data_IF_090835201775
#
_entry.id   IF_090835201775
#
_cell.length_a   1.000
_cell.length_b   1.000
_cell.length_c   1.000
_cell.angle_alpha   90.00
_cell.angle_beta   90.00
_cell.angle_gamma   90.00
#
_symmetry.space_group_name_H-M   'P 1'
#
loop_
_entity.id
_entity.type
_entity.pdbx_description
1 polymer ?
#
# COMPACT_ATOMS: atom_id res chain seq x y z
N UNK A 1 16.93 -12.46 -0.16
CA UNK A 1 16.61 -13.43 0.35
C UNK A 1 17.75 -14.53 0.92
N UNK A 2 17.89 -15.23 2.01
CA UNK A 2 19.37 -16.04 2.47
C UNK A 2 18.81 -17.29 1.72
N UNK A 3 19.97 -17.43 0.88
CA UNK A 3 19.93 -18.99 0.29
C UNK A 3 20.31 -20.14 1.00
N UNK A 4 19.76 -21.63 0.49
CA UNK A 4 19.64 -22.68 1.63
C UNK A 4 20.23 -22.97 2.39
N UNK A 5 22.22 -22.73 1.69
CA UNK A 5 23.44 -23.26 2.48
C UNK A 5 23.27 -22.21 3.72
N UNK A 6 22.85 -20.90 3.58
CA UNK A 6 23.29 -19.90 4.60
C UNK A 6 22.05 -20.34 5.71
N UNK A 7 21.34 -20.86 5.43
CA UNK A 7 19.77 -21.09 6.31
C UNK A 7 20.74 -22.15 7.30
N UNK A 8 20.81 -23.45 6.16
CA UNK A 8 21.69 -24.52 6.95
C UNK A 8 23.20 -24.18 8.05
N UNK A 9 23.90 -22.97 7.58
CA UNK A 9 25.09 -22.73 7.83
C UNK A 9 24.20 -21.81 9.41
N UNK A 10 23.37 -20.64 9.03
CA UNK A 10 22.83 -20.47 10.42
C UNK A 10 22.25 -20.96 11.58
N UNK A 11 21.32 -22.21 11.16
CA UNK A 11 20.95 -23.35 12.14
C UNK A 11 21.63 -24.18 12.66
N UNK A 12 23.18 -24.43 11.92
CA UNK A 12 24.18 -25.30 12.39
C UNK A 12 25.02 -24.59 13.32
N UNK A 13 25.02 -23.64 13.10
CA UNK A 13 25.58 -22.19 14.37
C UNK A 13 25.00 -22.20 15.65
N UNK A 14 23.39 -21.72 15.19
CA UNK A 14 22.41 -21.60 16.56
C UNK A 14 22.73 -23.20 17.70
N UNK A 15 23.19 -24.11 16.68
CA UNK A 15 23.52 -25.45 17.95
C UNK A 15 24.66 -25.57 18.21
N UNK A 16 25.44 -24.46 18.01
CA UNK A 16 26.50 -24.16 18.54
C UNK A 16 27.83 -25.49 18.29
N UNK A 17 27.56 -25.90 17.00
CA UNK A 17 28.40 -26.97 16.45
C UNK A 17 29.87 -26.25 16.32
N UNK A 18 31.31 -27.46 16.13
CA UNK A 18 32.59 -26.79 15.98
C UNK A 18 32.20 -26.17 14.86
N UNK A 19 33.06 -24.87 14.05
CA UNK A 19 32.84 -24.65 12.62
C UNK A 19 33.52 -25.75 12.04
N UNK A 20 34.49 -26.22 12.36
CA UNK A 20 35.13 -27.11 11.21
C UNK A 20 34.40 -28.51 10.68
N UNK A 21 33.42 -28.97 12.08
CA UNK A 21 32.47 -29.98 11.78
C UNK A 21 31.09 -29.93 10.81
N UNK A 22 31.28 -28.27 10.77
CA UNK A 22 29.43 -27.40 9.79
C UNK A 22 30.73 -27.98 8.69
N UNK A 23 31.82 -27.02 8.42
CA UNK A 23 32.75 -26.99 6.78
C UNK A 23 32.55 -27.69 6.60
N UNK A 24 32.82 -29.69 7.45
CA UNK A 24 32.72 -30.92 6.86
C UNK A 24 31.65 -31.06 6.04
N UNK A 25 30.29 -30.86 7.03
CA UNK A 25 29.06 -31.27 6.61
C UNK A 25 28.99 -30.30 5.40
N UNK A 26 29.56 -29.33 5.09
CA UNK A 26 29.17 -28.25 3.81
C UNK A 26 29.85 -29.17 2.78
N UNK A 27 30.91 -29.32 2.68
CA UNK A 27 32.39 -29.99 1.67
C UNK A 27 31.12 -31.36 1.00
N UNK A 28 31.10 -31.63 2.26
CA UNK A 28 30.04 -33.23 1.42
C UNK A 28 28.90 -32.59 0.72
N UNK A 29 28.74 -31.78 0.83
CA UNK A 29 27.67 -31.20 0.05
C UNK A 29 27.94 -29.83 -1.46
N UNK A 30 29.45 -29.92 -1.15
CA UNK A 30 29.82 -28.71 -2.81
C UNK A 30 30.20 -29.72 -3.90
N UNK A 31 30.73 -30.74 -3.37
CA UNK A 31 31.05 -32.00 -4.87
C UNK A 31 29.58 -32.46 -5.24
N UNK A 32 28.15 -32.50 -4.67
CA UNK A 32 27.09 -32.73 -5.26
C UNK A 32 27.22 -32.13 -6.73
N UNK A 33 26.34 -32.89 -7.93
CA UNK A 33 26.12 -31.98 -8.86
C UNK A 33 24.58 -31.10 -9.32
N UNK A 34 24.42 -31.19 -7.68
CA UNK A 34 23.04 -30.00 -7.86
C UNK A 34 22.75 -28.78 -7.21
N UNK A 35 24.16 -28.76 -6.72
CA UNK A 35 24.60 -26.96 -6.11
C UNK A 35 24.57 -25.55 -7.14
N UNK A 36 23.54 -24.76 -6.26
CA UNK A 36 24.36 -23.53 -7.35
C UNK A 36 25.07 -22.70 -6.93
N UNK A 37 25.67 -21.85 -8.26
CA UNK A 37 26.54 -21.11 -7.68
C UNK A 37 26.68 -20.24 -6.09
N UNK A 38 25.52 -19.60 -6.35
CA UNK A 38 25.81 -18.76 -5.09
C UNK A 38 25.77 -19.54 -3.43
N UNK A 39 24.95 -21.15 -3.82
CA UNK A 39 25.26 -22.06 -2.77
C UNK A 39 26.84 -22.03 -2.21
N UNK A 40 27.43 -22.73 -3.31
CA UNK A 40 28.71 -23.17 -3.51
C UNK A 40 29.47 -21.77 -2.92
N UNK A 41 29.75 -20.29 -3.41
CA UNK A 41 30.18 -19.31 -3.22
C UNK A 41 30.33 -19.03 -1.49
N UNK A 42 28.44 -18.94 -0.67
CA UNK A 42 28.07 -19.22 0.68
C UNK A 42 29.32 -20.24 1.68
N UNK A 43 29.41 -21.31 1.09
CA UNK A 43 30.21 -22.50 1.84
C UNK A 43 31.97 -21.81 1.84
N UNK A 44 32.50 -21.51 0.09
CA UNK A 44 33.83 -20.85 0.39
C UNK A 44 33.48 -19.71 1.26
N UNK A 45 32.49 -18.83 1.51
CA UNK A 45 32.77 -17.69 2.34
C UNK A 45 32.50 -17.90 3.78
N UNK A 46 32.31 -19.37 3.91
CA UNK A 46 31.55 -19.39 5.23
C UNK A 46 33.27 -19.65 5.90
N UNK A 47 33.74 -20.74 4.91
CA UNK A 47 34.89 -21.24 5.56
C UNK A 47 36.13 -20.41 5.70
N UNK A 48 36.22 -19.19 4.40
CA UNK A 48 37.29 -18.67 4.62
C UNK A 48 37.25 -17.27 5.86
N UNK A 49 35.96 -17.04 6.62
CA UNK A 49 35.54 -16.50 7.74
C UNK A 49 35.37 -16.78 8.98
N UNK A 50 35.85 -18.22 8.88
CA UNK A 50 35.89 -19.04 10.24
C UNK A 50 37.68 -19.05 10.31
N UNK A 51 37.87 -19.28 9.29
CA UNK A 51 39.21 -19.08 9.90
C UNK A 51 40.28 -20.40 9.66
N UNK A 52 38.93 -21.48 8.34
CA UNK A 52 39.56 -22.75 8.18
C UNK A 52 40.21 -22.54 6.91
N UNK A 53 41.86 -21.99 6.82
CA UNK A 53 41.84 -21.62 5.41
C UNK A 53 43.17 -22.54 5.29
N UNK A 54 43.35 -23.85 5.91
CA UNK A 54 44.32 -25.45 5.46
C UNK A 54 42.83 -26.14 5.31
N UNK A 55 42.09 -26.64 5.35
CA UNK A 55 40.95 -26.97 5.16
C UNK A 55 40.36 -26.77 3.75
N UNK A 56 40.37 -25.02 3.64
CA UNK A 56 39.62 -24.77 2.82
C UNK A 56 40.28 -24.49 1.31
N UNK A 57 42.01 -24.51 1.82
CA UNK A 57 42.96 -24.68 0.46
C UNK A 57 43.01 -26.31 0.25
N UNK A 58 42.88 -27.34 1.16
CA UNK A 58 42.44 -28.88 0.36
C UNK A 58 41.25 -28.96 -0.56
N UNK A 59 40.28 -28.43 0.03
CA UNK A 59 39.25 -28.52 -0.73
C UNK A 59 39.28 -27.17 -1.87
N UNK A 60 40.01 -26.39 -2.40
CA UNK A 60 40.06 -25.91 -3.57
C UNK A 60 41.14 -26.87 -4.85
N UNK A 61 41.62 -27.61 -3.93
CA UNK A 61 42.85 -28.65 -4.58
C UNK A 61 41.72 -29.86 -5.35
N UNK A 62 40.83 -30.11 -4.21
CA UNK A 62 40.30 -31.38 -4.82
C UNK A 62 39.15 -30.46 -5.82
N UNK A 63 38.47 -29.20 -5.88
CA UNK A 63 38.01 -28.97 -6.84
C UNK A 63 38.55 -28.57 -8.01
N UNK A 64 39.67 -28.14 -8.13
CA UNK A 64 40.36 -28.19 -9.47
C UNK A 64 40.72 -29.29 -9.96
N UNK A 65 40.99 -30.24 -9.46
CA UNK A 65 40.83 -31.96 -9.84
C UNK A 65 39.47 -32.35 -10.34
N UNK A 66 38.64 -32.03 -9.57
CA UNK A 66 37.13 -32.31 -9.69
C UNK A 66 36.37 -31.37 -10.99
N UNK A 67 37.21 -30.64 -11.34
CA UNK A 67 36.90 -29.50 -12.30
C UNK A 67 35.46 -28.89 -12.00
N UNK A 68 35.30 -28.24 -10.75
CA UNK A 68 34.11 -27.81 -10.24
C UNK A 68 34.57 -25.71 -10.11
N UNK A 69 33.69 -25.34 -10.60
CA UNK A 69 33.70 -24.11 -10.56
C UNK A 69 34.05 -23.37 -9.34
N UNK A 70 35.51 -22.56 -9.62
CA UNK A 70 36.16 -21.86 -8.55
C UNK A 70 35.69 -20.68 -9.06
N UNK A 71 35.70 -20.17 -7.10
CA UNK A 71 35.50 -18.63 -6.44
C UNK A 71 36.63 -17.75 -6.87
N UNK A 72 36.90 -17.68 -7.72
CA UNK A 72 38.44 -17.12 -8.03
C UNK A 72 38.97 -15.52 -7.16
N UNK A 73 37.77 -15.05 -6.71
CA UNK A 73 38.19 -13.86 -5.68
C UNK A 73 38.75 -14.44 -4.84
N UNK A 74 37.63 -15.58 -3.93
CA UNK A 74 37.64 -15.72 -2.68
C UNK A 74 39.44 -16.50 -3.00
N UNK A 75 39.10 -17.81 -3.74
CA UNK A 75 40.82 -18.33 -3.51
C UNK A 75 41.74 -17.38 -3.44
N UNK A 76 42.12 -16.11 -4.14
CA UNK A 76 42.78 -15.24 -4.06
C UNK A 76 43.60 -14.17 -3.00
N UNK A 77 41.81 -14.12 -1.93
CA UNK A 77 42.09 -13.82 -1.02
C UNK A 77 42.47 -14.78 0.15
N UNK A 78 42.44 -16.33 -0.15
CA UNK A 78 42.77 -17.09 0.62
C UNK A 78 44.33 -16.90 0.69
N UNK A 79 44.81 -17.39 -0.22
CA UNK A 79 46.43 -17.26 -0.14
C UNK A 79 46.82 -16.20 0.03
N UNK A 80 46.38 -14.87 -0.03
CA UNK A 80 46.55 -13.63 1.01
C UNK A 80 46.79 -13.74 2.60
N UNK A 81 45.30 -14.45 3.00
CA UNK A 81 45.38 -14.53 4.40
C UNK A 81 46.49 -15.65 4.54
N UNK A 82 46.80 -16.51 4.24
CA UNK A 82 47.77 -17.66 4.31
C UNK A 82 49.31 -16.74 3.90
N UNK A 83 49.70 -15.77 3.19
CA UNK A 83 50.94 -15.03 3.44
C UNK A 83 51.73 -15.58 2.10
N UNK A 84 50.79 -15.85 1.19
CA UNK A 84 51.57 -17.00 -0.27
C UNK A 84 51.44 -15.39 -0.72
N UNK A 85 52.88 -15.35 -1.81
CA UNK A 85 53.11 -14.97 -3.02
C UNK A 85 53.48 -15.34 -3.98
N UNK A 86 51.97 -15.11 -4.92
CA UNK A 86 52.20 -15.68 -5.86
C UNK A 86 53.59 -15.36 -7.02
N UNK A 87 54.04 -16.34 -7.50
CA UNK A 87 54.85 -16.10 -9.16
C UNK A 87 53.95 -15.44 -10.25
N UNK A 88 54.71 -15.27 -11.07
CA UNK A 88 54.00 -14.54 -12.52
C UNK A 88 52.93 -15.80 -13.28
N UNK A 89 54.01 -17.55 -12.58
CA UNK A 89 53.23 -18.59 -13.79
C UNK A 89 51.55 -18.78 -12.81
N UNK A 90 51.78 -18.32 -11.62
CA UNK A 90 50.41 -18.69 -10.77
C UNK A 90 49.39 -17.84 -11.09
N UNK A 91 49.94 -16.13 -11.17
CA UNK A 91 48.88 -15.33 -11.82
C UNK A 91 48.25 -15.94 -13.39
N UNK A 92 49.09 -15.68 -13.91
CA UNK A 92 48.85 -16.67 -15.34
C UNK A 92 47.91 -17.91 -15.20
N UNK A 93 48.19 -18.42 -14.12
CA UNK A 93 47.56 -19.82 -14.30
C UNK A 93 46.27 -19.79 -13.91
N UNK A 94 45.79 -18.83 -12.68
CA UNK A 94 44.47 -17.83 -12.60
C UNK A 94 43.72 -17.28 -13.13
N UNK A 95 44.31 -16.09 -14.30
CA UNK A 95 43.99 -15.73 -15.42
C UNK A 95 43.27 -16.87 -16.08
N UNK A 96 44.15 -17.81 -16.53
CA UNK A 96 43.60 -18.64 -17.79
C UNK A 96 42.55 -19.90 -17.35
N UNK A 97 42.74 -19.80 -15.82
CA UNK A 97 41.54 -20.41 -15.13
C UNK A 97 40.02 -20.10 -15.30
N UNK A 98 40.04 -18.58 -14.67
CA UNK A 98 38.72 -17.55 -14.96
C UNK A 98 38.35 -17.33 -16.22
N UNK A 99 39.13 -17.38 -17.28
CA UNK A 99 38.31 -17.41 -17.76
C UNK A 99 38.45 -19.04 -18.77
N UNK A 100 38.44 -19.86 -19.32
CA UNK A 100 37.99 -21.10 -19.35
C UNK A 100 36.91 -21.22 -18.49
N UNK A 101 36.38 -20.82 -17.41
CA UNK A 101 35.52 -21.03 -16.59
C UNK A 101 34.18 -19.55 -17.06
N UNK A 102 34.57 -18.77 -17.51
CA UNK A 102 33.80 -17.30 -17.68
C UNK A 102 33.50 -16.54 -16.85
N UNK A 103 34.71 -16.85 -15.73
CA UNK A 103 34.53 -16.04 -14.42
C UNK A 103 35.19 -15.10 -14.07
N UNK A 104 36.11 -14.53 -15.20
CA UNK A 104 36.61 -13.00 -15.09
C UNK A 104 36.57 -11.92 -14.48
N UNK A 105 35.12 -12.19 -14.05
CA UNK A 105 34.58 -10.19 -13.32
C UNK A 105 34.65 -11.19 -12.05
N UNK A 106 34.90 -12.22 -11.52
CA UNK A 106 35.08 -12.52 -9.94
C UNK A 106 36.94 -12.45 -9.84
N UNK A 107 37.64 -11.76 -10.78
CA UNK A 107 39.31 -11.83 -10.79
C UNK A 107 39.26 -9.71 -9.97
N UNK A 108 37.93 -9.37 -10.87
CA UNK A 108 38.26 -7.74 -10.15
C UNK A 108 37.58 -7.46 -8.72
N UNK A 109 37.56 -8.34 -8.07
CA UNK A 109 37.52 -8.17 -6.45
C UNK A 109 39.06 -8.70 -5.47
N UNK A 110 39.29 -9.01 -6.27
CA UNK A 110 40.96 -9.27 -5.92
C UNK A 110 42.05 -7.82 -5.99
N UNK A 111 41.64 -6.85 -5.32
CA UNK A 111 42.36 -5.96 -5.34
C UNK A 111 43.87 -6.36 -4.83
N UNK A 112 43.88 -7.24 -3.88
CA UNK A 112 45.36 -7.45 -3.14
C UNK A 112 46.88 -7.68 -4.19
N UNK A 113 45.97 -8.43 -5.44
CA UNK A 113 47.13 -8.60 -6.81
C UNK A 113 47.25 -7.47 -7.87
N UNK A 114 46.94 -6.15 -7.55
CA UNK A 114 46.96 -5.06 -8.46
C UNK A 114 48.01 -4.36 -8.17
N UNK A 115 49.11 -5.30 -7.20
CA UNK A 115 50.40 -4.22 -7.01
C UNK A 115 51.54 -5.87 -7.41
N UNK A 116 50.92 -6.72 -8.05
CA UNK A 116 51.63 -7.64 -8.30
C UNK A 116 51.60 -8.20 -10.04
N UNK A 117 50.24 -7.27 -10.29
CA UNK A 117 49.69 -7.10 -11.85
C UNK A 117 48.84 -6.25 -12.38
N UNK A 118 49.09 -5.26 -13.18
CA UNK A 118 48.39 -4.62 -13.37
C UNK A 118 47.02 -5.01 -14.18
N UNK A 119 46.95 -6.05 -14.67
CA UNK A 119 45.97 -6.58 -15.46
C UNK A 119 44.64 -6.96 -14.27
N UNK A 120 44.76 -6.79 -13.24
CA UNK A 120 44.00 -7.25 -12.03
C UNK A 120 43.16 -5.84 -11.98
N UNK A 121 43.79 -4.67 -11.98
CA UNK A 121 43.36 -3.27 -11.94
C UNK A 121 42.59 -2.79 -13.31
N UNK A 122 43.08 -2.90 -14.22
CA UNK A 122 42.02 -2.94 -15.73
C UNK A 122 40.76 -3.72 -16.38
N UNK A 123 41.07 -5.11 -15.50
CA UNK A 123 39.34 -6.00 -15.16
C UNK A 123 38.75 -5.05 -14.23
N UNK A 124 39.25 -4.83 -12.83
CA UNK A 124 38.09 -4.02 -11.99
C UNK A 124 37.51 -2.98 -12.45
N UNK A 125 38.46 -1.80 -13.39
CA UNK A 125 37.44 -1.15 -14.17
C UNK A 125 36.61 -1.68 -15.33
N UNK A 126 37.12 -2.92 -16.60
CA UNK A 126 36.17 -2.93 -17.63
C UNK A 126 34.85 -3.37 -16.16
N UNK A 127 34.85 -4.09 -15.34
CA UNK A 127 33.76 -4.84 -14.58
C UNK A 127 33.14 -3.67 -14.05
N UNK A 128 33.41 -2.22 -13.45
CA UNK A 128 32.69 -1.42 -12.86
C UNK A 128 32.54 -0.37 -14.12
N UNK A 129 32.49 -0.79 -15.09
CA UNK A 129 31.98 0.25 -16.29
C UNK A 129 30.95 -0.59 -16.97
N UNK A 130 31.03 -1.88 -17.25
CA UNK A 130 29.84 -2.77 -17.25
C UNK A 130 29.09 -2.76 -16.50
N UNK A 131 29.35 -2.47 -15.58
CA UNK A 131 28.25 -2.66 -14.09
C UNK A 131 27.47 -1.35 -14.19
N UNK A 132 28.17 -0.37 -14.27
CA UNK A 132 27.19 1.09 -14.91
C UNK A 132 26.77 0.95 -15.72
N UNK A 133 27.56 0.84 -17.10
CA UNK A 133 26.41 0.24 -17.94
C UNK A 133 25.62 -0.49 -18.25
N UNK A 134 24.96 -1.66 -17.52
CA UNK A 134 24.19 -2.37 -17.62
C UNK A 134 23.46 -2.04 -16.14
N UNK A 135 23.32 -1.09 -15.44
CA UNK A 135 22.65 -0.35 -14.50
C UNK A 135 21.65 0.66 -15.08
N UNK A 136 22.92 1.58 -15.84
CA UNK A 136 22.05 2.29 -17.00
C UNK A 136 21.13 2.06 -18.13
N UNK A 137 21.42 0.67 -18.72
CA UNK A 137 20.74 0.10 -19.46
C UNK A 137 19.45 -0.18 -18.79
N UNK A 138 19.30 -0.85 -17.86
CA UNK A 138 18.38 -1.31 -17.11
C UNK A 138 17.67 -0.41 -16.41
N UNK A 139 17.70 0.76 -16.15
CA UNK A 139 16.71 2.36 -16.36
C UNK A 139 16.52 2.42 -17.17
N UNK A 140 17.02 2.52 -18.24
CA UNK A 140 16.66 3.12 -19.75
C UNK A 140 15.89 2.31 -20.21
N UNK A 141 15.44 0.73 -20.07
CA UNK A 141 14.57 0.17 -20.02
C UNK A 141 12.99 0.06 -19.64
N UNK A 142 13.44 0.67 -18.01
CA UNK A 142 12.31 0.77 -16.92
C UNK A 142 11.86 1.68 -17.27
N UNK A 143 12.26 2.88 -17.61
CA UNK A 143 11.85 3.91 -18.16
C UNK A 143 10.98 4.14 -19.38
N UNK A 144 11.69 2.96 -20.45
CA UNK A 144 11.02 2.78 -21.89
C UNK A 144 9.89 1.79 -21.56
N UNK A 145 9.54 1.12 -20.52
CA UNK A 145 7.89 1.10 -20.19
C UNK A 145 7.49 1.16 -19.53
N UNK A 146 7.91 2.54 -18.60
CA UNK A 146 6.56 3.20 -17.85
C UNK A 146 6.32 4.31 -19.18
N UNK A 147 7.22 4.35 -19.94
CA UNK A 147 6.08 5.15 -21.29
C UNK A 147 5.56 4.37 -21.91
N UNK A 148 5.49 3.01 -22.48
CA UNK A 148 5.10 2.55 -23.16
C UNK A 148 3.05 1.97 -22.13
N UNK A 149 3.40 1.96 -20.81
CA UNK A 149 2.01 1.90 -19.91
C UNK A 149 1.24 2.71 -20.14
N UNK A 150 2.20 3.90 -20.13
CA UNK A 150 1.58 5.02 -19.93
C UNK A 150 0.78 5.38 -21.80
N UNK A 151 1.07 4.85 -22.70
CA UNK A 151 0.62 5.15 -23.71
C UNK A 151 -1.06 3.94 -24.03
N UNK A 152 -0.60 2.87 -23.37
CA UNK A 152 -1.47 2.10 -23.67
C UNK A 152 -2.58 1.93 -22.40
N UNK A 153 -2.83 3.51 -21.46
CA UNK A 153 -3.21 3.95 -20.51
C UNK A 153 -3.31 2.46 -19.40
N UNK A 154 -2.57 1.42 -18.89
CA UNK A 154 -2.04 0.48 -17.98
C UNK A 154 -1.87 1.24 -17.07
N UNK A 155 -2.59 1.59 -16.26
CA UNK A 155 -2.42 2.80 -14.83
C UNK A 155 -1.71 1.56 -13.45
N UNK A 156 -2.09 0.32 -13.29
CA UNK A 156 -1.51 -0.24 -12.36
C UNK A 156 0.34 -0.98 -13.08
N UNK A 157 0.07 -0.85 -13.79
CA UNK A 157 2.27 -1.83 -14.34
C UNK A 157 2.53 -0.19 -14.30
N UNK A 158 2.15 1.28 -14.98
CA UNK A 158 2.81 2.64 -14.43
C UNK A 158 3.09 2.41 -13.51
N UNK A 159 2.18 2.58 -12.50
CA UNK A 159 2.82 2.28 -11.12
C UNK A 159 3.39 0.99 -9.91
N UNK A 160 3.56 0.21 -10.88
CA UNK A 160 4.05 -1.14 -10.74
C UNK A 160 5.58 -0.52 -10.77
N UNK A 161 6.04 -0.44 -12.77
CA UNK A 161 7.31 0.01 -12.77
C UNK A 161 7.55 1.16 -12.30
N UNK A 162 7.08 2.21 -11.83
CA UNK A 162 7.86 3.52 -11.35
C UNK A 162 7.99 3.25 -9.88
N UNK A 163 7.85 2.34 -9.22
CA UNK A 163 7.91 1.81 -7.72
C UNK A 163 9.17 0.75 -7.72
N UNK A 164 9.26 0.05 -8.91
CA UNK A 164 10.69 -0.53 -8.72
C UNK A 164 11.80 0.13 -8.87
N UNK A 165 11.07 1.37 -9.86
CA UNK A 165 12.32 2.34 -10.90
C UNK A 165 12.99 2.99 -9.13
N UNK A 166 11.83 3.63 -8.23
CA UNK A 166 12.18 4.65 -7.41
C UNK A 166 13.03 3.05 -6.39
N UNK A 167 12.51 1.79 -5.64
CA UNK A 167 13.46 1.07 -5.32
C UNK A 167 14.75 1.11 -5.79
N UNK A 168 15.14 1.16 -7.00
CA UNK A 168 16.47 0.65 -7.38
C UNK A 168 17.34 2.06 -7.35
N UNK A 169 16.83 3.69 -7.43
CA UNK A 169 16.96 4.55 -7.74
C UNK A 169 16.38 5.48 -6.96
N UNK A 170 16.58 5.63 -5.40
CA UNK A 170 16.04 6.21 -4.24
C UNK A 170 16.07 7.72 -4.22
N UNK A 171 17.55 7.91 -4.70
CA UNK A 171 18.12 9.54 -5.20
C UNK A 171 17.64 10.08 -6.16
N UNK A 172 17.27 9.73 -6.87
CA UNK A 172 16.84 10.33 -8.55
C UNK A 172 15.54 11.29 -7.92
N UNK A 173 15.89 12.76 -8.06
CA UNK A 173 15.10 13.27 -7.87
C UNK A 173 13.92 13.31 -8.72
N UNK A 174 14.24 13.43 -10.09
CA UNK A 174 13.59 13.29 -11.08
C UNK A 174 12.13 12.25 -11.46
N UNK A 175 12.69 11.08 -11.01
CA UNK A 175 11.88 9.66 -10.63
C UNK A 175 10.88 10.12 -9.63
N UNK A 176 11.23 10.76 -8.55
CA UNK A 176 10.53 10.94 -7.42
C UNK A 176 9.68 12.37 -7.75
N UNK A 177 9.53 13.27 -8.54
CA UNK A 177 8.80 13.82 -9.32
C UNK A 177 7.79 13.22 -10.50
N UNK A 178 8.58 12.23 -10.89
CA UNK A 178 7.52 11.61 -11.57
C UNK A 178 6.21 10.92 -11.28
N UNK A 179 6.73 10.14 -9.99
CA UNK A 179 5.88 9.57 -9.73
C UNK A 179 5.22 10.08 -8.51
N UNK A 180 5.09 11.25 -8.27
CA UNK A 180 4.15 12.42 -7.27
C UNK A 180 3.38 12.51 -8.61
N UNK A 181 3.60 13.35 -9.97
CA UNK A 181 2.48 13.83 -10.69
C UNK A 181 1.72 12.29 -11.41
N UNK A 182 2.26 11.20 -11.17
CA UNK A 182 1.73 10.16 -11.31
C UNK A 182 0.19 9.86 -10.32
N UNK A 183 0.98 9.99 -9.44
CA UNK A 183 -0.25 9.96 -8.31
C UNK A 183 -1.51 11.07 -7.94
N UNK A 184 -0.70 12.35 -8.55
CA UNK A 184 -1.76 13.60 -8.70
C UNK A 184 -2.32 13.30 -9.91
N UNK A 185 -2.10 12.93 -10.94
CA UNK A 185 -2.86 12.61 -12.50
C UNK A 185 -3.89 11.38 -11.86
N UNK A 186 -3.53 10.24 -10.65
CA UNK A 186 -4.19 9.36 -10.93
C UNK A 186 -5.28 9.48 -9.65
N UNK A 187 -5.22 10.44 -8.45
CA UNK A 187 -5.80 11.33 -7.95
C UNK A 187 -6.81 11.81 -8.55
N UNK A 188 -6.67 12.91 -9.65
CA UNK A 188 -7.60 13.71 -9.92
C UNK A 188 -8.70 12.72 -11.07
N UNK A 189 -7.88 11.54 -11.55
CA UNK A 189 -9.24 10.57 -12.57
C UNK A 189 -9.80 9.61 -11.65
N UNK A 190 -9.62 9.55 -10.24
CA UNK A 190 -10.06 8.94 -9.28
C UNK A 190 -11.30 9.61 -9.00
N UNK A 191 -10.35 11.23 -8.62
CA UNK A 191 -12.10 12.25 -8.31
C UNK A 191 -12.47 12.41 -9.35
N UNK A 192 -12.64 12.43 -10.68
CA UNK A 192 -13.18 12.56 -11.81
C UNK A 192 -14.28 11.37 -12.06
N UNK A 193 -13.62 9.84 -11.79
CA UNK A 193 -14.92 8.74 -12.08
C UNK A 193 -15.83 9.03 -11.04
N UNK A 194 -15.42 9.28 -9.64
CA UNK A 194 -16.34 9.65 -8.71
C UNK A 194 -16.57 10.49 -8.61
N UNK A 195 -16.47 11.50 -9.53
CA UNK A 195 -17.61 12.90 -9.67
C UNK A 195 -18.39 11.87 -10.34
N UNK A 196 -18.17 11.83 -11.94
CA UNK A 196 -18.75 11.42 -12.81
C UNK A 196 -19.95 10.13 -12.24
N UNK A 197 -19.55 9.39 -11.37
CA UNK A 197 -20.59 8.28 -10.30
C UNK A 197 -21.22 8.88 -9.78
N UNK A 198 -20.85 9.90 -9.19
CA UNK A 198 -21.40 10.88 -8.43
C UNK A 198 -22.67 11.93 -8.77
N UNK A 199 -22.51 12.35 -9.90
CA UNK A 199 -23.45 13.13 -11.03
C UNK A 199 -24.33 12.11 -11.25
N UNK A 200 -24.37 10.80 -11.26
CA UNK A 200 -25.35 9.68 -11.04
C UNK A 200 -25.77 9.65 -9.56
N UNK A 201 -25.41 10.32 -8.73
CA UNK A 201 -26.25 10.64 -7.81
C UNK A 201 -27.83 10.68 -7.98
N UNK A 202 -27.73 9.54 -8.27
CA UNK A 202 -29.81 9.17 -7.77
C UNK A 202 -29.79 10.37 -7.06
N UNK A 203 -30.84 11.03 -7.33
CA UNK A 203 -32.09 11.32 -7.29
C UNK A 203 -32.29 9.98 -7.36
N UNK A 204 -32.87 9.68 -6.02
CA UNK A 204 -33.81 8.24 -5.40
C UNK A 204 -34.98 8.14 -6.61
N UNK A 205 -34.63 7.36 -7.50
CA UNK A 205 -35.41 7.35 -8.74
C UNK A 205 -37.20 6.99 -7.88
N UNK A 206 -37.68 8.30 -8.09
CA UNK A 206 -38.61 8.22 -7.28
C UNK A 206 -39.32 6.96 -7.59
N UNK A 207 -39.28 5.66 -7.06
CA UNK A 207 -40.16 4.53 -7.42
C UNK A 207 -41.22 4.92 -7.59
N UNK A 208 -41.75 5.03 -8.53
CA UNK A 208 -43.07 5.88 -8.88
C UNK A 208 -43.86 4.17 -9.06
N UNK A 209 -44.60 4.06 -7.77
CA UNK A 209 -45.24 3.57 -7.37
C UNK A 209 -46.78 3.62 -8.16
N UNK A 210 -47.27 1.82 -8.53
CA UNK A 210 -48.28 2.26 -9.85
C UNK A 210 -49.56 2.34 -8.79
N UNK A 211 -50.48 2.39 -9.76
CA UNK A 211 -51.71 2.51 -9.04
C UNK A 211 -52.29 2.05 -7.84
N UNK A 212 -52.09 0.88 -7.92
CA UNK A 212 -52.52 -0.53 -7.33
C UNK A 212 -51.49 -0.45 -5.67
N UNK A 213 -50.11 -0.10 -6.15
CA UNK A 213 -48.91 0.08 -5.17
C UNK A 213 -49.81 1.39 -4.07
N UNK A 214 -49.66 2.48 -4.82
CA UNK A 214 -50.34 3.60 -4.40
C UNK A 214 -51.95 3.22 -3.40
N UNK A 215 -52.87 2.76 -3.45
CA UNK A 215 -54.01 2.27 -2.73
C UNK A 215 -53.39 1.49 -1.67
N UNK A 216 -52.65 0.42 -1.78
CA UNK A 216 -52.22 -0.77 -0.79
C UNK A 216 -51.49 0.19 0.22
N UNK A 217 -50.60 1.22 -0.06
CA UNK A 217 -49.99 2.34 0.81
C UNK A 217 -50.85 2.98 1.48
N UNK A 218 -51.94 3.55 0.64
CA UNK A 218 -52.91 4.09 1.58
C UNK A 218 -53.70 3.77 2.63
N UNK A 219 -53.93 2.09 2.15
CA UNK A 219 -54.85 1.48 2.96
C UNK A 219 -53.53 1.10 4.35
N UNK A 220 -52.57 0.73 4.42
CA UNK A 220 -51.69 0.70 5.34
C UNK A 220 -51.31 1.90 5.84
N UNK A 221 -51.55 2.98 5.56
CA UNK A 221 -51.16 4.10 6.13
C UNK A 221 -52.43 4.61 6.96
N UNK A 222 -53.36 4.25 6.57
CA UNK A 222 -54.74 4.26 6.70
C UNK A 222 -54.71 4.06 8.42
N UNK A 223 -54.34 2.74 8.30
CA UNK A 223 -54.79 1.66 9.40
C UNK A 223 -53.41 1.86 10.29
N UNK A 224 -52.48 2.88 9.98
CA UNK A 224 -51.19 2.98 10.93
C UNK A 224 -52.14 4.29 11.69
N UNK A 225 -52.50 5.60 11.03
CA UNK A 225 -52.62 6.02 11.77
C UNK A 225 -54.25 6.24 12.71
N UNK A 226 -55.29 4.51 12.30
CA UNK A 226 -56.18 4.32 13.48
C UNK A 226 -55.45 3.88 14.93
N UNK A 227 -54.24 3.15 14.52
CA UNK A 227 -53.66 2.59 15.48
C UNK A 227 -53.18 3.44 16.41
N UNK A 228 -52.09 4.59 15.81
CA UNK A 228 -51.14 5.85 16.53
C UNK A 228 -52.93 6.58 17.33
N UNK A 229 -53.74 6.69 16.54
CA UNK A 229 -54.84 7.14 17.27
C UNK A 229 -55.05 6.80 18.47
N UNK A 230 -54.98 5.33 18.76
CA UNK A 230 -55.16 4.90 19.82
C UNK A 230 -54.48 4.60 20.88
N UNK A 231 -53.25 4.91 20.15
CA UNK A 231 -51.80 4.56 20.82
C UNK A 231 -50.78 4.95 20.33
N UNK A 232 -50.57 5.75 21.03
CA UNK A 232 -49.20 7.28 20.68
C UNK A 232 -47.64 6.35 20.95
N UNK A 233 -47.67 5.13 21.41
CA UNK A 233 -46.56 4.86 21.52
C UNK A 233 -46.00 3.77 20.12
N UNK A 234 -46.97 3.51 19.50
CA UNK A 234 -46.94 2.95 18.47
C UNK A 234 -46.08 3.52 16.83
N UNK A 235 -46.61 5.36 17.20
CA UNK A 235 -46.18 6.16 16.32
C UNK A 235 -44.53 6.02 15.77
N UNK A 236 -43.97 6.42 16.96
CA UNK A 236 -42.42 6.30 16.79
C UNK A 236 -41.61 5.28 15.94
N UNK A 237 -42.30 3.48 16.29
CA UNK A 237 -41.86 2.55 15.63
C UNK A 237 -42.17 2.39 14.03
N UNK A 238 -43.37 2.74 14.09
CA UNK A 238 -43.79 2.95 12.78
C UNK A 238 -43.23 3.93 11.58
N UNK A 239 -42.89 5.24 12.35
CA UNK A 239 -42.18 6.40 11.61
C UNK A 239 -40.99 5.94 11.19
N UNK A 240 -40.17 4.85 11.99
CA UNK A 240 -39.03 4.02 11.80
C UNK A 240 -39.37 3.32 10.91
N UNK A 241 -40.54 2.48 10.92
CA UNK A 241 -40.86 1.69 9.34
C UNK A 241 -41.28 2.26 8.27
N UNK A 242 -41.39 3.41 8.09
CA UNK A 242 -41.67 4.05 7.15
C UNK A 242 -40.30 4.87 6.45
N UNK A 243 -39.60 5.34 7.47
CA UNK A 243 -38.08 5.94 6.99
C UNK A 243 -37.35 4.68 6.34
N UNK A 244 -37.77 3.46 6.57
CA UNK A 244 -36.60 2.08 6.04
C UNK A 244 -37.34 1.99 4.63
N UNK A 245 -38.78 2.07 4.83
CA UNK A 245 -39.36 1.88 3.26
C UNK A 245 -39.31 2.79 2.42
N UNK A 246 -38.37 4.18 3.01
CA UNK A 246 -38.24 5.07 1.73
C UNK A 246 -39.81 6.43 1.88
N UNK A 247 -39.98 6.10 2.67
CA UNK A 247 -41.42 7.02 3.06
C UNK A 247 -41.74 8.04 3.63
N UNK A 248 -40.52 8.82 3.61
CA UNK A 248 -39.97 9.99 5.39
C UNK A 248 -41.09 11.04 5.21
N UNK A 249 -42.37 11.23 3.71
CA UNK A 249 -43.27 11.77 3.86
C UNK A 249 -44.59 11.08 5.18
N UNK A 250 -44.97 10.18 4.33
CA UNK A 250 -45.83 9.41 5.35
C UNK A 250 -45.33 9.27 7.07
N UNK A 251 -43.87 9.15 7.11
CA UNK A 251 -43.25 8.80 8.36
C UNK A 251 -43.49 9.99 9.28
N UNK A 252 -43.09 10.79 8.44
CA UNK A 252 -43.66 12.87 9.32
C UNK A 252 -44.76 12.44 10.01
N UNK A 253 -45.89 12.16 9.26
CA UNK A 253 -47.73 12.37 9.41
C UNK A 253 -47.98 11.44 10.62
N UNK A 254 -47.22 9.91 10.69
CA UNK A 254 -47.56 9.54 11.62
C UNK A 254 -47.10 9.88 13.22
N UNK A 255 -45.36 10.48 12.62
CA UNK A 255 -44.64 11.24 13.96
C UNK A 255 -45.19 12.26 14.96
N UNK A 256 -46.46 12.54 13.61
CA UNK A 256 -47.62 13.72 14.50
C UNK A 256 -47.96 13.19 15.81
N UNK A 257 -48.45 11.59 15.62
CA UNK A 257 -49.18 11.12 16.65
C UNK A 257 -48.24 10.62 18.02
N UNK A 258 -46.86 10.91 17.62
CA UNK A 258 -46.00 10.18 18.88
C UNK A 258 -46.13 11.23 19.98
N UNK A 259 -45.71 11.04 21.17
CA UNK A 259 -45.69 11.87 22.73
C UNK A 259 -43.97 12.75 22.08
N UNK A 260 -44.38 13.89 22.88
CA UNK A 260 -43.34 14.86 22.31
C UNK A 260 -42.03 14.10 23.59
N UNK A 261 -40.83 13.46 22.83
CA UNK A 261 -39.77 13.19 23.48
C UNK A 261 -38.44 13.38 22.69
N UNK A 262 -37.44 13.36 23.07
CA UNK A 262 -36.14 13.61 22.77
C UNK A 262 -35.82 12.75 21.66
N UNK A 263 -36.22 11.87 20.88
CA UNK A 263 -36.07 10.80 20.46
C UNK A 263 -36.92 10.87 19.38
N UNK A 264 -38.23 11.38 19.70
CA UNK A 264 -39.07 11.95 18.48
C UNK A 264 -38.83 12.91 17.79
N UNK A 265 -38.28 14.38 18.36
CA UNK A 265 -37.54 15.22 18.01
C UNK A 265 -36.34 14.65 17.35
N UNK A 266 -35.69 14.04 17.17
CA UNK A 266 -34.21 14.24 16.48
C UNK A 266 -34.87 13.45 15.27
N UNK A 267 -35.68 12.35 15.32
CA UNK A 267 -36.02 11.25 14.29
C UNK A 267 -36.92 12.14 13.33
N UNK A 268 -37.84 13.47 13.95
CA UNK A 268 -38.45 14.61 13.48
C UNK A 268 -37.72 15.20 12.17
N UNK A 269 -35.83 15.20 12.81
CA UNK A 269 -35.33 16.64 11.64
C UNK A 269 -34.77 15.46 11.12
N UNK A 270 -34.22 14.18 11.41
CA UNK A 270 -33.79 13.08 10.12
C UNK A 270 -34.59 12.99 9.25
N UNK A 271 -36.10 12.56 9.43
CA UNK A 271 -37.04 13.01 8.40
C UNK A 271 -37.52 13.95 7.41
N UNK A 272 -37.32 15.22 8.01
CA UNK A 272 -37.68 16.80 7.79
C UNK A 272 -35.97 16.56 6.31
N UNK A 273 -34.93 15.93 6.46
CA UNK A 273 -33.72 16.06 5.74
C UNK A 273 -34.25 14.88 5.02
N UNK A 274 -34.46 14.02 4.95
CA UNK A 274 -34.82 12.56 3.96
C UNK A 274 -36.04 13.07 3.14
N UNK A 275 -36.60 14.00 3.47
CA UNK A 275 -37.65 14.66 2.07
C UNK A 275 -37.59 15.97 1.74
N UNK A 276 -36.43 16.60 1.72
CA UNK A 276 -35.80 17.62 1.31
C UNK A 276 -36.73 19.00 1.74
N UNK A 277 -37.19 18.86 3.16
CA UNK A 277 -37.73 20.13 3.63
C UNK A 277 -36.95 20.40 4.18
N UNK A 278 -36.25 20.91 3.93
CA UNK A 278 -34.71 21.94 4.78
C UNK A 278 -34.83 22.80 5.74
N UNK A 279 -35.74 23.83 5.33
CA UNK A 279 -36.35 25.00 5.82
C UNK A 279 -37.25 24.50 6.84
N UNK A 280 -37.69 23.60 7.26
CA UNK A 280 -38.66 23.29 8.66
C UNK A 280 -37.43 22.10 9.38
N UNK A 281 -36.29 21.73 8.47
CA UNK A 281 -35.37 21.01 9.62
C UNK A 281 -34.44 22.37 10.19
N UNK A 282 -34.42 23.17 9.84
CA UNK A 282 -33.43 24.25 9.97
C UNK A 282 -34.33 25.41 11.55
N UNK A 283 -35.48 25.27 11.60
CA UNK A 283 -36.65 25.48 12.72
C UNK A 283 -36.41 24.68 13.72
N UNK A 284 -36.66 23.20 12.79
CA UNK A 284 -36.59 22.39 14.43
C UNK A 284 -35.33 22.25 15.03
N UNK A 285 -34.13 22.28 14.33
CA UNK A 285 -32.73 22.16 14.88
C UNK A 285 -33.08 22.93 15.72
N UNK A 286 -33.20 24.75 15.61
CA UNK A 286 -33.14 25.88 16.11
C UNK A 286 -33.97 25.65 17.63
N UNK A 287 -35.25 25.05 17.62
CA UNK A 287 -35.95 24.74 18.68
C UNK A 287 -35.17 23.82 19.48
N UNK A 288 -34.51 23.17 18.99
CA UNK A 288 -33.82 21.79 19.67
C UNK A 288 -32.44 22.46 20.54
N UNK A 289 -32.00 23.15 20.13
CA UNK A 289 -30.87 23.77 20.41
C UNK A 289 -31.05 24.52 21.89
N UNK A 290 -32.24 25.27 21.56
CA UNK A 290 -33.13 26.21 22.88
C UNK A 290 -32.86 25.57 23.97
N UNK A 291 -34.19 24.22 23.56
CA UNK A 291 -34.68 23.65 24.68
C UNK A 291 -33.71 22.53 25.62
N UNK A 292 -32.72 22.33 24.72
CA UNK A 292 -31.33 21.16 25.18
C UNK A 292 -29.85 22.31 25.23
N UNK A 293 -29.63 23.55 25.06
CA UNK A 293 -29.03 24.18 25.26
C UNK A 293 -27.29 24.06 25.91
N UNK A 294 -28.09 22.97 27.64
CA UNK A 294 -27.21 22.52 28.36
C UNK A 294 -26.16 21.31 27.95
N UNK A 295 -26.45 20.49 26.93
CA UNK A 295 -25.96 19.37 26.69
C UNK A 295 -25.30 19.36 25.05
N UNK A 296 -24.24 19.25 25.67
CA UNK A 296 -22.89 19.84 24.39
C UNK A 296 -22.91 18.69 23.43
N UNK A 297 -23.76 17.57 23.74
CA UNK A 297 -23.88 16.57 22.14
C UNK A 297 -25.00 17.29 21.55
N UNK A 298 -25.93 18.06 21.68
CA UNK A 298 -26.77 18.50 21.06
C UNK A 298 -26.46 19.64 20.17
N UNK A 299 -25.95 20.59 20.57
CA UNK A 299 -24.91 21.41 20.05
C UNK A 299 -24.25 20.38 18.77
N UNK A 300 -23.39 19.48 19.03
CA UNK A 300 -22.70 19.15 17.79
C UNK A 300 -23.91 18.31 16.92
N UNK A 301 -25.05 17.87 17.07
CA UNK A 301 -25.82 17.01 16.58
C UNK A 301 -26.42 18.29 15.55
N UNK A 302 -27.02 19.36 16.42
CA UNK A 302 -27.35 20.52 15.35
C UNK A 302 -26.81 20.76 14.39
N UNK A 303 -26.00 21.13 15.11
CA UNK A 303 -24.47 21.83 13.82
C UNK A 303 -24.48 21.04 12.20
N UNK A 304 -24.57 19.39 13.18
CA UNK A 304 -24.29 18.68 11.83
C UNK A 304 -25.64 18.43 11.18
N UNK A 305 -26.88 18.47 12.10
CA UNK A 305 -28.21 18.52 11.16
C UNK A 305 -28.34 20.05 9.96
N UNK A 306 -27.68 21.04 10.74
CA UNK A 306 -28.16 21.98 9.89
C UNK A 306 -26.86 22.02 9.12
N UNK A 307 -25.92 21.63 8.71
CA UNK A 307 -24.97 21.43 7.92
C UNK A 307 -26.14 20.80 6.43
N UNK A 308 -26.49 19.73 7.00
CA UNK A 308 -26.65 18.46 6.20
C UNK A 308 -28.23 19.10 5.40
N UNK A 309 -28.61 20.33 5.78
CA UNK A 309 -29.56 20.78 6.04
C UNK A 309 -29.70 22.24 4.63
N UNK A 310 -28.38 22.89 5.11
CA UNK A 310 -27.77 24.31 4.30
C UNK A 310 -27.09 23.81 2.67
N UNK A 311 -26.63 22.44 3.16
CA UNK A 311 -25.80 21.39 1.92
C UNK A 311 -27.39 21.54 0.59
N UNK A 312 -28.13 20.64 1.35
CA UNK A 312 -29.61 20.21 0.77
C UNK A 312 -30.32 21.92 0.17
N UNK A 313 -29.81 22.82 0.66
CA UNK A 313 -30.30 24.16 -0.19
C UNK A 313 -29.47 24.91 -1.25
N UNK A 314 -28.61 24.47 -1.23
CA UNK A 314 -27.17 24.37 -1.91
C UNK A 314 -26.77 25.49 -1.41
N UNK A 315 -26.44 25.87 -0.04
CA UNK A 315 -25.90 26.62 0.36
C UNK A 315 -24.24 25.86 0.85
N UNK A 316 -23.47 25.03 0.06
CA UNK A 316 -22.84 24.09 0.60
C UNK A 316 -21.22 25.09 1.00
N UNK A 317 -20.68 26.09 0.89
CA UNK A 317 -19.96 27.18 1.52
C UNK A 317 -19.87 26.83 3.29
N UNK A 318 -21.50 27.59 3.44
CA UNK A 318 -22.00 27.57 4.82
C UNK A 318 -21.82 26.16 5.81
N UNK A 319 -21.84 25.14 5.12
CA UNK A 319 -22.22 23.31 5.19
C UNK A 319 -21.25 22.83 5.55
N UNK A 320 -20.14 23.32 4.68
CA UNK A 320 -18.42 22.78 5.40
C UNK A 320 -17.64 23.71 6.26
N UNK A 321 -18.45 25.18 6.12
CA UNK A 321 -17.91 25.75 7.65
C UNK A 321 -18.13 25.55 8.96
N UNK A 322 -19.12 24.77 8.86
CA UNK A 322 -19.86 24.13 10.19
C UNK A 322 -19.49 22.89 10.25
N UNK A 323 -19.25 21.80 9.39
CA UNK A 323 -18.60 20.81 9.13
C UNK A 323 -16.79 20.34 10.06
N UNK A 324 -16.33 21.80 9.07
CA UNK A 324 -15.06 21.87 9.61
C UNK A 324 -14.73 22.75 11.09
N UNK A 325 -15.91 23.50 11.71
CA UNK A 325 -15.66 23.53 12.85
C UNK A 325 -16.29 22.63 13.80
N UNK A 326 -16.98 21.16 13.50
CA UNK A 326 -16.84 20.06 14.68
C UNK A 326 -15.79 18.76 14.44
N UNK A 327 -15.48 19.04 13.00
CA UNK A 327 -14.36 18.16 12.86
C UNK A 327 -13.07 19.02 13.86
N UNK A 328 -12.96 19.98 13.81
CA UNK A 328 -11.54 21.06 14.56
C UNK A 328 -11.89 19.93 16.17
N UNK A 329 -12.80 20.19 16.33
CA UNK A 329 -13.65 19.65 18.17
C UNK A 329 -13.11 18.05 18.38
N UNK A 330 -14.04 17.80 17.00
CA UNK A 330 -13.97 16.05 16.91
C UNK A 330 -14.06 15.47 16.17
N UNK A 331 -12.86 14.91 15.81
CA UNK A 331 -12.62 14.63 14.18
C UNK A 331 -12.94 13.21 14.15
N UNK A 332 -13.58 12.65 14.64
CA UNK A 332 -14.06 10.78 14.60
C UNK A 332 -16.06 11.39 14.99
N UNK A 333 -16.66 12.74 14.74
CA UNK A 333 -18.12 13.05 14.78
C UNK A 333 -18.94 12.83 13.61
N UNK A 334 -19.51 11.32 13.89
CA UNK A 334 -20.27 10.48 12.80
C UNK A 334 -19.42 10.69 10.87
N UNK A 335 -20.30 11.36 10.09
CA UNK A 335 -19.42 11.44 8.90
C UNK A 335 -19.05 12.66 8.63
N UNK A 336 -18.54 13.86 9.70
CA UNK A 336 -18.38 14.81 9.29
C UNK A 336 -17.13 15.19 8.35
N UNK A 337 -15.91 14.66 8.75
CA UNK A 337 -15.10 14.96 7.84
C UNK A 337 -15.28 13.86 6.69
N UNK A 338 -16.01 13.47 6.85
CA UNK A 338 -15.90 12.09 4.79
C UNK A 338 -17.31 13.25 4.18
N UNK A 339 -17.96 13.97 5.06
CA UNK A 339 -19.04 14.98 3.80
C UNK A 339 -18.31 16.39 3.77
N UNK A 340 -17.16 16.67 4.52
CA UNK A 340 -16.80 18.06 4.55
C UNK A 340 -15.74 17.45 3.21
N UNK A 341 -15.28 16.72 2.77
CA UNK A 341 -14.04 16.08 2.15
C UNK A 341 -15.36 15.83 0.95
N UNK A 342 -16.15 15.33 0.79
CA UNK A 342 -16.62 15.38 -0.22
C UNK A 342 -17.19 16.53 -1.04
N UNK A 343 -18.12 17.38 -0.17
CA UNK A 343 -19.05 18.26 -0.37
C UNK A 343 -17.56 19.58 -1.03
N UNK A 344 -16.49 19.41 -0.55
CA UNK A 344 -15.28 20.51 -0.92
C UNK A 344 -14.68 19.73 -2.04
N UNK A 345 -14.50 18.91 -2.81
CA UNK A 345 -14.51 18.29 -3.58
C UNK A 345 -15.24 18.37 -4.86
N UNK A 346 -16.45 19.13 -4.41
CA UNK A 346 -17.76 19.36 -5.42
C UNK A 346 -18.04 21.06 -5.88
N UNK A 347 -17.31 21.36 -5.44
CA UNK A 347 -16.56 23.30 -5.39
C UNK A 347 -15.31 23.28 -6.20
N UNK A 348 -14.55 22.66 -6.65
CA UNK A 348 -13.35 22.34 -7.13
C UNK A 348 -13.80 21.97 -8.82
#
# INVERSE_FOLDING_TARGET
MANRIERKIQRLLLVNKPQKDIFDELVAHLFQKKISEDERNSIFNFALNAGLYQELLATFVEAFHEKIPIPWGLYIRLLKLTGVTPNKEVIESVIKGAKRQNRVDTLALATDWESLDSRFKELRITVENDRHQKYKNKKQMLLDKVEFYRSQRMVDEEKRALKILLRMFPDDKDLVREYQKFEQEWAKEVISRSASETHESKLTERIFLNAEEQKVCGSILQQMQEICSQNNNSAYNFAIGLKFMGSPEAALKILEFADDTWEVEWLKIDLLIDSGRFVDCLSQVHDIELRYANDPETTFAATYARAKALNGLGQTGPAIDLLQSIVSVRPNYRSAFTLMTQWAGELL
#
